data_IF_885209844955
#
_entry.id   IF_885209844955
#
_cell.length_a   1.000
_cell.length_b   1.000
_cell.length_c   1.000
_cell.angle_alpha   90.00
_cell.angle_beta   90.00
_cell.angle_gamma   90.00
#
_symmetry.space_group_name_H-M   'P 1'
#
loop_
_entity.id
_entity.type
_entity.pdbx_description
1 polymer ?
#
# COMPACT_ATOMS: atom_id res chain seq x y z
N UNK A 1 -7.46 -41.15 22.02
CA UNK A 1 -5.78 -41.42 22.34
C UNK A 1 -5.09 -39.80 21.91
N UNK A 2 -3.84 -40.00 22.86
CA UNK A 2 -3.04 -39.21 23.21
C UNK A 2 -3.51 -37.51 23.82
N UNK A 3 -3.13 -37.15 25.25
CA UNK A 3 -1.63 -37.27 26.32
C UNK A 3 -0.25 -36.62 25.26
N UNK A 4 -0.06 -36.05 26.45
CA UNK A 4 1.09 -35.40 26.60
C UNK A 4 1.14 -33.53 26.35
N UNK A 5 0.75 -32.66 27.44
CA UNK A 5 1.67 -32.16 28.36
C UNK A 5 2.29 -31.07 27.86
N UNK A 6 2.30 -30.46 28.64
CA UNK A 6 2.82 -28.89 28.04
C UNK A 6 3.87 -28.74 29.01
N UNK A 7 5.25 -28.82 28.39
CA UNK A 7 6.55 -28.89 28.96
C UNK A 7 6.96 -27.33 28.81
N UNK A 8 7.56 -26.77 29.85
CA UNK A 8 7.99 -25.20 29.94
C UNK A 8 9.06 -24.70 29.01
N UNK A 9 9.09 -23.67 28.19
CA UNK A 9 9.85 -23.17 27.17
C UNK A 9 11.31 -22.64 28.47
N UNK A 10 11.88 -23.20 28.80
CA UNK A 10 13.55 -22.50 29.21
C UNK A 10 14.23 -21.78 28.34
N UNK A 11 14.30 -20.85 28.93
CA UNK A 11 15.45 -19.83 28.41
C UNK A 11 16.65 -20.00 28.62
N UNK A 12 17.12 -20.16 27.18
CA UNK A 12 18.64 -20.64 27.20
C UNK A 12 19.82 -19.34 27.13
N UNK A 13 20.58 -19.49 27.96
CA UNK A 13 21.60 -18.57 28.37
C UNK A 13 22.10 -18.12 26.70
N UNK A 14 22.15 -17.04 26.33
CA UNK A 14 23.12 -16.16 24.99
C UNK A 14 24.53 -16.73 25.35
N UNK A 15 25.08 -17.56 24.59
CA UNK A 15 26.31 -18.03 24.18
C UNK A 15 27.02 -16.62 24.41
N UNK A 16 28.00 -16.66 25.19
CA UNK A 16 29.05 -15.33 25.09
C UNK A 16 29.80 -15.24 24.01
N UNK A 17 29.39 -14.31 23.14
CA UNK A 17 29.99 -13.85 21.83
C UNK A 17 31.59 -13.02 22.09
N UNK A 18 32.64 -13.99 22.79
CA UNK A 18 34.11 -13.23 23.37
C UNK A 18 34.66 -13.26 21.58
N UNK A 19 34.40 -13.60 20.80
CA UNK A 19 35.33 -13.55 19.68
C UNK A 19 34.95 -12.64 18.87
N UNK A 20 33.53 -11.91 18.49
CA UNK A 20 33.38 -10.22 17.98
C UNK A 20 34.01 -9.34 18.68
N UNK A 21 34.28 -8.54 19.55
CA UNK A 21 34.89 -7.74 20.36
C UNK A 21 36.49 -7.58 20.25
N UNK A 22 37.17 -9.18 19.93
CA UNK A 22 38.63 -8.74 19.62
C UNK A 22 38.57 -8.99 18.81
N UNK A 23 37.96 -9.22 17.54
CA UNK A 23 38.27 -8.61 15.92
C UNK A 23 38.16 -7.69 15.52
N UNK A 24 36.89 -6.68 16.15
CA UNK A 24 36.52 -5.30 16.26
C UNK A 24 37.86 -4.23 16.59
N UNK A 25 38.32 -4.63 17.80
CA UNK A 25 39.46 -4.18 18.35
C UNK A 25 40.92 -4.38 17.43
N UNK A 26 40.93 -5.19 16.84
CA UNK A 26 41.89 -5.69 16.23
C UNK A 26 42.23 -4.67 14.29
N UNK A 27 41.14 -4.94 13.92
CA UNK A 27 40.32 -4.13 12.77
C UNK A 27 40.61 -2.61 13.49
N UNK A 28 40.15 -2.01 14.05
CA UNK A 28 40.27 -0.41 14.92
C UNK A 28 41.73 -0.21 15.22
N UNK A 29 42.42 -0.80 15.57
CA UNK A 29 44.37 -1.25 15.43
C UNK A 29 44.24 -0.97 14.77
N UNK A 30 44.65 -1.85 13.96
CA UNK A 30 45.25 -2.14 12.77
C UNK A 30 45.16 -0.45 11.53
N UNK A 31 43.57 0.15 11.56
CA UNK A 31 43.03 1.14 10.93
C UNK A 31 43.90 2.75 11.98
N UNK A 32 43.83 2.62 12.26
CA UNK A 32 45.00 3.44 13.59
C UNK A 32 46.52 3.05 13.36
N UNK A 33 47.17 2.28 13.33
CA UNK A 33 48.29 2.25 13.00
C UNK A 33 48.81 1.71 11.65
N UNK A 34 48.14 2.20 11.00
CA UNK A 34 48.54 2.08 9.30
C UNK A 34 48.12 3.80 8.76
N UNK A 35 48.18 4.55 9.64
CA UNK A 35 48.21 5.94 9.36
C UNK A 35 48.99 6.19 8.37
N UNK A 36 48.86 5.96 6.71
CA UNK A 36 49.89 6.59 6.23
C UNK A 36 50.18 7.73 6.56
N UNK A 37 51.85 7.90 6.46
CA UNK A 37 52.50 9.46 6.37
C UNK A 37 51.93 10.56 5.81
N UNK A 38 50.92 11.46 6.65
CA UNK A 38 50.41 12.39 6.36
C UNK A 38 51.31 13.27 4.65
N UNK A 39 50.41 13.28 3.58
CA UNK A 39 51.13 14.21 2.28
C UNK A 39 51.86 15.61 3.03
N UNK A 40 51.12 16.28 4.21
CA UNK A 40 51.95 17.54 4.21
C UNK A 40 53.83 17.03 5.03
N UNK A 41 53.06 16.05 5.31
CA UNK A 41 54.73 15.91 6.12
C UNK A 41 55.86 15.00 5.12
N UNK A 42 55.45 14.48 4.15
CA UNK A 42 56.15 13.94 3.17
C UNK A 42 56.50 15.66 2.49
N UNK A 43 55.68 16.33 1.90
CA UNK A 43 55.64 17.80 1.42
C UNK A 43 56.80 18.92 2.56
N UNK A 44 56.64 18.54 4.03
CA UNK A 44 57.63 19.09 4.89
C UNK A 44 58.62 18.60 4.27
N UNK A 45 59.09 17.47 4.54
CA UNK A 45 60.51 16.77 4.59
C UNK A 45 61.13 17.01 3.73
N UNK A 46 60.58 17.13 2.37
CA UNK A 46 60.88 17.18 1.06
C UNK A 46 61.53 18.62 0.92
N UNK A 47 60.77 19.85 0.90
CA UNK A 47 61.26 20.77 1.16
C UNK A 47 62.53 21.25 2.34
N UNK A 48 62.34 20.98 3.14
CA UNK A 48 63.59 20.69 4.47
C UNK A 48 64.75 20.30 4.16
N UNK A 49 64.58 19.32 3.33
CA UNK A 49 65.73 18.01 2.77
C UNK A 49 65.98 18.77 1.61
N UNK A 50 65.67 19.19 0.55
CA UNK A 50 65.58 19.72 -0.46
C UNK A 50 66.86 21.19 0.01
N UNK A 51 66.15 22.28 1.07
CA UNK A 51 67.05 23.61 1.19
C UNK A 51 68.12 23.10 2.10
N UNK A 52 68.02 21.98 3.12
CA UNK A 52 69.37 21.76 3.66
C UNK A 52 70.30 20.88 2.71
N UNK A 53 69.97 20.29 1.54
CA UNK A 53 70.85 19.39 0.44
C UNK A 53 71.83 20.87 -0.72
N UNK A 54 70.88 21.64 -0.58
CA UNK A 54 71.33 22.99 -1.49
C UNK A 54 72.44 23.77 -0.47
N UNK A 55 71.88 23.74 0.72
CA UNK A 55 72.64 24.37 2.08
C UNK A 55 74.34 23.92 1.98
N UNK A 56 74.39 22.11 1.78
CA UNK A 56 75.56 21.99 1.95
C UNK A 56 76.64 22.04 0.57
N UNK A 57 75.52 21.39 -0.96
CA UNK A 57 76.05 21.36 -1.87
C UNK A 57 77.11 22.92 -2.22
N UNK A 58 76.21 23.86 -1.79
CA UNK A 58 76.67 25.50 -2.53
C UNK A 58 78.05 25.85 -2.03
N UNK A 59 78.30 25.80 -0.15
CA UNK A 59 79.60 26.46 -0.03
C UNK A 59 80.90 25.29 -0.46
N UNK A 60 80.55 23.64 -1.02
CA UNK A 60 81.29 23.00 -1.43
C UNK A 60 81.80 23.31 -3.07
N UNK A 61 80.61 23.75 -4.06
CA UNK A 61 81.13 24.65 -5.22
C UNK A 61 81.68 25.85 -4.89
N UNK A 62 81.18 26.99 -3.90
CA UNK A 62 82.25 28.37 -3.83
C UNK A 62 83.55 28.13 -3.55
N UNK A 63 84.29 26.16 -3.15
CA UNK A 63 85.37 26.72 -2.72
C UNK A 63 86.16 26.79 -4.07
N UNK A 64 85.51 26.18 -5.52
CA UNK A 64 86.47 26.27 -6.78
C UNK A 64 86.51 28.29 -7.23
N UNK A 65 85.95 29.30 -6.18
CA UNK A 65 85.75 30.96 -6.86
C UNK A 65 86.32 31.44 -6.02
N UNK A 66 86.25 31.25 -4.44
CA UNK A 66 86.58 32.01 -3.42
C UNK A 66 87.89 31.15 -2.66
N UNK A 67 88.70 32.42 -2.61
CA UNK A 67 90.70 31.71 -1.69
C UNK A 67 89.58 31.92 -0.33
N UNK A 68 89.89 31.22 0.54
CA UNK A 68 89.55 31.60 2.01
C UNK A 68 90.37 32.01 2.91
N UNK A 69 90.04 33.06 4.16
CA UNK A 69 90.96 33.40 5.23
C UNK A 69 90.67 32.37 5.90
N UNK A 70 91.60 31.59 7.29
CA UNK A 70 91.83 30.51 8.01
C UNK A 70 90.63 31.09 8.77
N UNK A 71 89.89 30.50 9.01
CA UNK A 71 88.26 30.30 9.70
C UNK A 71 87.02 30.80 9.44
N UNK A 72 86.95 31.11 8.06
CA UNK A 72 85.81 31.85 7.74
C UNK A 72 85.01 30.81 6.83
N UNK A 73 85.88 29.84 6.17
CA UNK A 73 84.99 28.79 5.84
C UNK A 73 83.52 28.19 6.52
N UNK A 74 84.19 27.70 8.06
CA UNK A 74 83.21 27.31 9.03
C UNK A 74 81.90 28.07 9.04
N UNK A 75 81.77 29.35 9.48
CA UNK A 75 80.50 30.58 9.40
C UNK A 75 80.11 30.57 8.00
N UNK A 76 80.39 30.17 7.13
CA UNK A 76 79.57 30.38 5.73
C UNK A 76 79.18 29.07 5.62
N UNK A 77 79.20 27.75 5.92
CA UNK A 77 79.24 26.89 5.70
C UNK A 77 77.51 26.69 6.73
N UNK A 78 78.01 27.40 7.69
CA UNK A 78 76.72 27.39 8.70
C UNK A 78 75.76 28.38 8.00
N UNK A 79 76.21 29.49 7.85
CA UNK A 79 75.54 30.71 7.38
C UNK A 79 74.16 30.07 5.90
N UNK A 80 75.09 29.00 5.29
CA UNK A 80 74.42 28.93 3.77
C UNK A 80 73.79 27.59 4.68
N UNK A 81 73.61 26.93 5.75
CA UNK A 81 72.43 25.73 5.82
C UNK A 81 71.82 26.46 6.53
N UNK A 82 71.70 27.22 7.33
CA UNK A 82 70.78 28.36 7.90
C UNK A 82 69.74 28.56 6.93
N UNK A 83 70.17 29.09 5.87
CA UNK A 83 69.44 29.74 4.85
C UNK A 83 69.17 28.83 3.63
N UNK A 84 69.44 28.26 3.63
CA UNK A 84 69.24 26.94 2.87
C UNK A 84 67.73 25.98 4.02
N UNK A 85 68.06 26.12 4.93
CA UNK A 85 66.74 25.17 5.71
C UNK A 85 65.34 26.64 5.76
N UNK A 86 66.08 27.96 6.45
CA UNK A 86 64.85 29.01 6.17
C UNK A 86 63.93 29.05 5.26
N UNK A 87 65.04 29.23 4.44
CA UNK A 87 63.98 28.85 2.31
C UNK A 87 63.58 27.76 2.25
N UNK A 88 63.84 26.60 2.87
CA UNK A 88 62.19 25.01 2.82
C UNK A 88 61.47 25.45 3.94
N UNK A 89 61.89 25.96 5.02
CA UNK A 89 60.53 26.54 5.76
C UNK A 89 59.94 27.44 5.47
N UNK A 90 60.34 28.49 4.85
CA UNK A 90 59.19 29.29 4.06
C UNK A 90 58.46 28.90 2.68
N UNK A 91 58.81 28.21 2.02
CA UNK A 91 58.44 27.41 1.21
C UNK A 91 56.95 26.62 1.43
N UNK A 92 57.32 25.82 3.01
CA UNK A 92 56.13 25.09 3.16
C UNK A 92 55.45 26.01 3.42
N UNK A 93 55.70 27.00 4.39
CA UNK A 93 54.58 27.84 5.58
C UNK A 93 53.58 28.64 4.17
N UNK A 94 54.18 28.88 2.97
CA UNK A 94 53.25 29.40 1.73
C UNK A 94 52.51 28.56 1.20
N UNK A 95 52.88 27.48 1.37
CA UNK A 95 51.76 26.06 0.58
C UNK A 95 51.03 25.65 1.11
N UNK A 96 51.28 26.00 2.95
CA UNK A 96 50.36 25.60 3.66
C UNK A 96 49.29 26.53 3.86
N UNK A 97 49.73 27.88 3.84
CA UNK A 97 48.59 29.18 3.92
C UNK A 97 47.90 29.12 2.69
N UNK A 98 48.73 28.72 1.08
CA UNK A 98 47.87 28.78 0.43
C UNK A 98 46.98 28.02 -0.38
N UNK A 99 47.06 26.74 -0.08
CA UNK A 99 46.62 25.43 -0.65
C UNK A 99 46.21 24.60 0.71
N UNK A 100 46.39 24.27 1.54
CA UNK A 100 45.62 23.40 2.66
C UNK A 100 44.47 24.27 3.70
N UNK A 101 44.15 25.81 3.49
CA UNK A 101 43.79 26.57 4.04
C UNK A 101 42.37 26.96 3.35
N UNK A 102 42.42 26.60 1.72
CA UNK A 102 41.61 26.07 0.81
C UNK A 102 40.52 25.20 1.05
N UNK A 103 41.70 23.78 1.04
CA UNK A 103 41.33 22.33 1.41
C UNK A 103 40.57 22.56 2.66
N UNK A 104 40.88 22.78 3.55
CA UNK A 104 40.18 22.56 4.80
C UNK A 104 39.16 23.80 4.86
N UNK A 105 38.39 24.48 4.14
CA UNK A 105 37.66 25.05 3.90
C UNK A 105 36.32 24.00 3.53
N UNK A 106 36.88 23.48 2.18
CA UNK A 106 36.17 22.58 0.96
C UNK A 106 35.58 21.35 1.82
N UNK A 107 36.85 21.11 2.60
CA UNK A 107 36.30 19.70 4.08
C UNK A 107 35.11 20.12 4.62
N UNK A 108 35.28 21.26 5.69
CA UNK A 108 33.99 21.64 6.23
C UNK A 108 32.99 21.64 5.56
N UNK A 109 32.55 22.68 4.20
CA UNK A 109 31.60 22.25 3.73
C UNK A 109 30.70 20.94 3.08
N UNK A 110 31.72 19.98 2.98
CA UNK A 110 31.90 18.81 2.83
C UNK A 110 31.32 17.80 4.02
N UNK A 111 31.84 17.89 5.10
CA UNK A 111 31.41 18.09 6.77
C UNK A 111 29.95 18.36 7.11
N UNK A 112 29.55 19.54 6.84
CA UNK A 112 28.46 20.13 7.01
C UNK A 112 27.00 19.10 6.19
N UNK A 113 27.52 18.97 4.48
CA UNK A 113 26.79 18.16 3.64
C UNK A 113 26.21 16.59 4.06
N UNK A 114 28.02 16.14 4.79
CA UNK A 114 27.29 14.28 6.02
C UNK A 114 26.62 14.78 7.05
N UNK A 115 26.29 16.08 7.68
CA UNK A 115 26.02 15.96 8.52
C UNK A 115 24.05 16.33 8.56
N UNK A 116 23.97 16.40 7.36
CA UNK A 116 22.91 16.29 6.41
C UNK A 116 21.99 18.04 6.14
N UNK A 117 23.57 18.86 6.92
CA UNK A 117 23.44 20.19 6.64
C UNK A 117 23.33 20.81 4.63
N UNK A 118 22.74 20.43 3.92
CA UNK A 118 22.46 20.92 2.55
C UNK A 118 22.92 22.36 2.17
N UNK A 119 22.54 23.56 3.24
CA UNK A 119 22.11 24.96 3.16
C UNK A 119 23.82 25.42 2.78
N UNK A 120 24.92 25.08 3.04
CA UNK A 120 26.40 25.07 2.93
C UNK A 120 26.39 25.41 1.78
N UNK A 121 27.30 26.79 1.14
CA UNK A 121 27.71 26.78 -0.27
C UNK A 121 28.90 27.31 -0.34
N UNK A 122 29.96 26.28 -1.57
CA UNK A 122 31.07 27.06 -1.26
C UNK A 122 31.72 27.78 -1.92
N UNK A 123 32.02 29.21 -1.39
CA UNK A 123 31.47 29.92 -2.46
C UNK A 123 33.17 30.90 -2.92
N UNK A 124 33.95 29.91 -3.05
CA UNK A 124 35.57 30.12 -3.21
C UNK A 124 35.80 29.91 -4.78
N UNK A 125 36.47 31.12 -5.37
CA UNK A 125 36.44 31.55 -6.46
C UNK A 125 37.96 30.84 -6.88
N UNK A 126 38.04 29.93 -7.87
CA UNK A 126 39.39 29.46 -8.41
C UNK A 126 39.22 29.50 -10.08
N UNK A 127 40.44 29.15 -10.89
CA UNK A 127 40.51 29.00 -11.96
C UNK A 127 41.14 27.73 -12.28
N UNK A 128 41.54 27.01 -11.40
CA UNK A 128 42.06 25.85 -11.79
C UNK A 128 41.40 24.83 -10.79
N UNK A 129 42.17 23.12 -10.93
CA UNK A 129 41.46 21.67 -9.92
C UNK A 129 40.43 21.97 -9.11
N UNK A 130 40.76 23.07 -8.24
CA UNK A 130 40.19 23.56 -7.10
C UNK A 130 38.74 24.23 -7.38
N UNK A 131 39.16 24.90 -8.47
CA UNK A 131 37.58 25.63 -8.98
C UNK A 131 36.42 24.50 -9.61
N UNK A 132 37.32 23.70 -9.98
CA UNK A 132 36.47 22.23 -10.89
C UNK A 132 35.95 21.32 -9.57
N UNK A 133 36.83 20.98 -8.88
CA UNK A 133 36.34 20.35 -7.73
C UNK A 133 35.30 21.09 -6.72
N UNK A 134 35.35 22.53 -6.72
CA UNK A 134 34.43 23.34 -5.84
C UNK A 134 32.93 22.92 -6.87
N UNK A 135 33.15 23.67 -8.17
CA UNK A 135 31.71 23.50 -8.82
C UNK A 135 31.19 22.74 -8.94
N UNK A 136 31.78 20.90 -9.21
CA UNK A 136 31.00 19.81 -9.24
C UNK A 136 30.60 19.36 -7.67
N UNK A 137 31.52 19.73 -6.36
CA UNK A 137 30.65 19.59 -5.01
C UNK A 137 29.73 20.14 -4.86
N UNK A 138 29.32 21.53 -5.36
CA UNK A 138 28.02 22.85 -5.01
C UNK A 138 26.82 21.97 -6.14
N UNK A 139 26.96 21.57 -7.27
CA UNK A 139 26.29 20.50 -8.02
C UNK A 139 25.89 19.59 -7.29
N UNK A 140 26.85 18.77 -6.56
CA UNK A 140 26.19 17.32 -6.34
C UNK A 140 25.17 17.78 -5.17
N UNK A 141 25.43 18.71 -4.24
CA UNK A 141 24.36 19.38 -3.37
C UNK A 141 23.25 20.05 -3.27
N UNK A 142 23.71 20.54 -4.89
CA UNK A 142 22.20 21.17 -5.22
C UNK A 142 21.30 19.56 -6.11
N UNK A 143 21.77 18.62 -6.65
CA UNK A 143 20.81 17.67 -6.95
C UNK A 143 20.42 16.90 -5.65
N UNK A 144 20.94 16.64 -4.46
CA UNK A 144 20.82 16.13 -3.15
C UNK A 144 19.89 16.82 -2.71
N UNK A 145 19.77 18.22 -2.62
CA UNK A 145 18.97 18.99 -2.34
C UNK A 145 17.33 19.03 -3.01
N UNK A 146 17.33 19.08 -4.38
CA UNK A 146 16.57 18.46 -5.33
C UNK A 146 15.53 17.69 -5.16
N UNK A 147 16.82 16.32 -4.94
CA UNK A 147 15.63 14.83 -4.38
C UNK A 147 15.41 14.62 -3.48
N UNK A 148 15.78 15.67 -2.49
CA UNK A 148 15.12 15.57 -0.61
C UNK A 148 14.02 16.27 -1.28
N UNK A 149 13.63 17.33 -1.91
CA UNK A 149 12.37 18.21 -2.05
C UNK A 149 11.49 17.21 -2.73
N UNK A 150 11.88 16.44 -3.65
CA UNK A 150 10.67 15.73 -4.84
C UNK A 150 10.03 14.16 -3.82
N UNK A 151 11.45 14.02 -2.42
CA UNK A 151 10.82 13.03 -1.51
C UNK A 151 9.70 13.62 -0.84
N UNK A 152 9.86 14.95 -0.12
CA UNK A 152 8.76 15.78 0.28
C UNK A 152 7.89 15.41 -0.04
N UNK A 153 7.72 16.34 -1.54
CA UNK A 153 6.77 16.82 -2.38
C UNK A 153 5.80 14.96 -2.46
N UNK A 154 6.41 14.27 -2.70
CA UNK A 154 6.07 12.77 -2.90
C UNK A 154 5.42 12.02 -1.83
N UNK A 155 5.86 12.37 -0.54
CA UNK A 155 5.49 11.82 0.68
C UNK A 155 4.23 12.36 0.91
N UNK A 156 4.32 13.86 0.96
CA UNK A 156 2.82 14.63 0.66
C UNK A 156 1.88 14.25 0.06
N UNK A 157 2.13 14.20 -1.32
CA UNK A 157 1.04 13.34 -2.24
C UNK A 157 0.58 12.16 -1.77
N UNK A 158 0.98 11.19 -1.43
CA UNK A 158 0.76 10.05 -0.71
C UNK A 158 0.46 10.07 0.51
N UNK A 159 0.40 11.22 1.45
CA UNK A 159 -0.47 11.31 2.37
C UNK A 159 -1.89 11.68 2.30
N UNK A 160 -2.32 12.80 0.92
CA UNK A 160 -3.15 13.60 0.69
C UNK A 160 -4.10 12.45 0.03
N UNK A 161 -3.28 11.39 -1.24
CA UNK A 161 -4.13 10.14 -1.47
C UNK A 161 -4.33 9.21 -0.11
N UNK A 162 -3.35 8.79 0.71
CA UNK A 162 -3.98 8.00 1.93
C UNK A 162 -5.60 8.63 2.40
N UNK A 163 -5.49 10.01 2.75
CA UNK A 163 -6.70 10.54 3.30
C UNK A 163 -7.95 10.32 2.57
N UNK A 164 -7.97 10.73 0.93
CA UNK A 164 -8.80 10.55 -0.01
C UNK A 164 -9.34 9.45 0.37
N UNK A 165 -8.00 8.13 0.13
CA UNK A 165 -8.48 6.77 0.26
C UNK A 165 -9.36 6.53 1.48
N UNK A 166 -9.38 6.82 2.83
CA UNK A 166 -10.13 6.82 3.99
C UNK A 166 -11.22 7.33 3.82
N UNK A 167 -11.58 8.35 3.14
CA UNK A 167 -13.02 9.19 2.96
C UNK A 167 -13.28 8.31 2.09
N UNK A 168 -13.04 7.22 1.20
CA UNK A 168 -13.82 6.29 -0.14
C UNK A 168 -14.07 5.00 0.87
N UNK A 169 -13.02 4.65 1.70
CA UNK A 169 -13.67 3.78 2.21
C UNK A 169 -14.77 3.89 3.45
N UNK A 170 -14.39 4.91 4.39
CA UNK A 170 -15.92 5.29 4.35
C UNK A 170 -17.05 5.41 4.21
N UNK A 171 -17.15 5.85 2.94
CA UNK A 171 -18.12 6.06 2.08
C UNK A 171 -18.75 4.53 1.50
N UNK A 172 -17.77 3.50 1.13
CA UNK A 172 -17.99 2.41 0.92
C UNK A 172 -18.59 1.46 2.26
N UNK A 173 -18.19 1.52 3.24
CA UNK A 173 -18.86 1.01 4.47
C UNK A 173 -19.68 1.66 4.73
N UNK A 174 -20.56 3.07 4.81
CA UNK A 174 -21.78 3.45 5.16
C UNK A 174 -22.31 2.98 3.61
N UNK A 175 -22.24 2.52 2.50
CA UNK A 175 -23.11 1.94 1.33
C UNK A 175 -23.27 0.82 1.43
N UNK A 176 -22.48 0.00 1.96
CA UNK A 176 -22.39 -1.67 1.87
C UNK A 176 -23.28 -1.93 3.44
N UNK A 177 -23.47 -0.89 4.36
CA UNK A 177 -24.59 -0.68 5.45
C UNK A 177 -25.97 -0.52 4.80
N UNK A 178 -26.13 0.17 4.32
CA UNK A 178 -27.07 0.58 3.30
C UNK A 178 -27.71 -0.10 2.62
N UNK A 179 -26.85 -0.98 1.90
CA UNK A 179 -27.03 -2.33 0.99
C UNK A 179 -27.54 -3.18 1.77
N UNK A 180 -27.20 -3.49 2.99
CA UNK A 180 -27.42 -4.30 3.51
C UNK A 180 -29.17 -4.19 4.18
N UNK A 181 -28.98 -2.84 4.40
CA UNK A 181 -30.66 -2.75 4.97
C UNK A 181 -31.46 -2.88 3.83
N UNK A 182 -31.52 -2.55 3.23
CA UNK A 182 -32.19 -2.87 1.60
C UNK A 182 -32.63 -4.20 1.67
N UNK A 183 -31.32 -5.03 1.29
CA UNK A 183 -31.62 -6.48 1.30
C UNK A 183 -32.57 -7.31 2.15
N UNK A 184 -32.51 -6.63 3.65
CA UNK A 184 -32.94 -7.22 4.70
C UNK A 184 -34.82 -6.87 4.19
N UNK A 185 -35.05 -5.10 3.56
CA UNK A 185 -36.42 -5.04 3.32
C UNK A 185 -36.53 -5.90 2.19
N UNK A 186 -35.72 -6.06 1.21
CA UNK A 186 -36.46 -7.02 0.21
C UNK A 186 -36.41 -8.44 0.45
N UNK A 187 -35.95 -9.03 1.26
CA UNK A 187 -36.31 -10.22 1.73
C UNK A 187 -37.78 -10.51 2.73
N UNK A 188 -37.98 -9.95 3.37
CA UNK A 188 -38.87 -9.46 4.24
C UNK A 188 -40.09 -9.44 3.14
N UNK A 189 -40.25 -8.56 2.27
CA UNK A 189 -41.16 -8.72 0.83
C UNK A 189 -41.08 -9.36 0.04
N UNK A 190 -39.89 -10.45 0.33
CA UNK A 190 -40.06 -11.88 -0.40
C UNK A 190 -40.96 -12.85 0.24
N UNK A 191 -40.52 -12.75 1.53
CA UNK A 191 -41.69 -13.18 2.77
C UNK A 191 -42.83 -13.30 2.92
N UNK A 192 -43.53 -11.81 2.71
CA UNK A 192 -45.05 -11.69 2.39
C UNK A 192 -45.80 -11.93 0.78
N UNK A 193 -45.03 -12.12 -0.06
CA UNK A 193 -44.74 -12.74 -1.49
C UNK A 193 -45.13 -13.99 -1.61
N UNK A 194 -44.15 -14.93 -0.44
CA UNK A 194 -44.70 -16.29 0.00
C UNK A 194 -45.45 -16.61 0.17
N UNK A 195 -46.11 -15.88 1.36
CA UNK A 195 -47.83 -16.05 1.98
C UNK A 195 -48.54 -15.70 1.23
N UNK A 196 -48.83 -14.55 0.34
CA UNK A 196 -49.78 -14.44 -0.82
C UNK A 196 -49.65 -15.32 -1.28
N UNK A 197 -48.45 -16.11 -1.79
CA UNK A 197 -48.72 -17.29 -2.81
C UNK A 197 -49.36 -18.49 -2.18
N UNK A 198 -49.14 -18.84 -1.13
CA UNK A 198 -49.56 -19.84 -0.17
C UNK A 198 -51.58 -19.72 0.03
N UNK A 199 -51.51 -18.33 0.28
CA UNK A 199 -53.07 -17.69 0.38
C UNK A 199 -53.75 -17.89 -0.95
N UNK A 200 -53.08 -17.71 -2.01
CA UNK A 200 -53.89 -17.38 -3.05
C UNK A 200 -53.83 -19.13 -3.24
N UNK A 201 -53.14 -20.39 -3.49
CA UNK A 201 -52.99 -21.74 -3.83
C UNK A 201 -53.93 -22.21 -2.73
N UNK A 202 -54.41 -21.55 -1.38
CA UNK A 202 -55.24 -21.95 -0.36
C UNK A 202 -56.77 -21.84 -1.01
N UNK A 203 -56.93 -20.51 -1.46
CA UNK A 203 -57.79 -20.12 -1.78
C UNK A 203 -58.18 -20.68 -3.10
N UNK A 204 -57.53 -21.08 -4.25
CA UNK A 204 -57.94 -21.75 -5.79
C UNK A 204 -58.39 -22.76 -5.04
N UNK A 205 -57.93 -23.83 -4.30
CA UNK A 205 -58.14 -25.08 -3.96
C UNK A 205 -60.02 -25.14 -2.75
N UNK A 206 -59.74 -24.14 -2.33
CA UNK A 206 -61.34 -23.83 -1.99
C UNK A 206 -62.14 -23.16 -2.86
N UNK A 207 -62.33 -22.89 -4.11
CA UNK A 207 -62.85 -22.26 -5.07
C UNK A 207 -62.90 -23.57 -6.15
N UNK A 208 -61.75 -24.47 -6.35
CA UNK A 208 -62.27 -25.64 -7.15
C UNK A 208 -63.45 -26.72 -6.10
N UNK A 209 -63.22 -26.95 -4.50
CA UNK A 209 -63.74 -27.73 -3.80
C UNK A 209 -65.29 -27.50 -4.27
N UNK A 210 -65.79 -25.88 -4.25
CA UNK A 210 -67.02 -25.39 -4.27
C UNK A 210 -67.21 -25.70 -5.55
N UNK A 211 -66.62 -25.53 -6.38
CA UNK A 211 -66.82 -25.77 -7.87
C UNK A 211 -66.87 -27.20 -8.33
N UNK A 212 -66.80 -28.41 -7.58
CA UNK A 212 -66.84 -29.41 -7.25
C UNK A 212 -68.37 -29.74 -6.87
N UNK A 213 -68.66 -29.14 -5.50
CA UNK A 213 -70.07 -29.25 -5.07
C UNK A 213 -70.77 -28.74 -5.64
N UNK A 214 -70.71 -27.59 -6.39
CA UNK A 214 -71.65 -27.10 -7.09
C UNK A 214 -72.40 -28.67 -8.52
N UNK A 215 -71.27 -29.04 -8.99
CA UNK A 215 -71.39 -29.71 -10.29
C UNK A 215 -72.10 -31.20 -9.45
N UNK A 216 -71.68 -30.70 -8.02
CA UNK A 216 -73.51 -32.38 -8.06
C UNK A 216 -73.89 -31.77 -7.75
N UNK A 217 -74.33 -30.63 -7.16
CA UNK A 217 -75.55 -30.48 -6.53
C UNK A 217 -77.02 -30.14 -8.18
N UNK A 218 -75.81 -29.63 -9.26
CA UNK A 218 -76.64 -29.42 -10.35
C UNK A 218 -77.02 -30.58 -10.82
N UNK A 219 -76.12 -31.86 -10.61
CA UNK A 219 -76.17 -33.24 -10.92
C UNK A 219 -77.55 -33.77 -10.52
N UNK A 220 -77.42 -33.50 -9.27
CA UNK A 220 -78.93 -34.42 -8.55
C UNK A 220 -79.84 -33.43 -8.74
N UNK A 221 -79.88 -31.94 -9.21
CA UNK A 221 -81.01 -31.04 -9.07
C UNK A 221 -81.73 -31.95 -10.73
N UNK A 222 -81.00 -32.20 -11.84
CA UNK A 222 -81.23 -32.67 -13.07
C UNK A 222 -81.68 -34.04 -12.52
N UNK A 223 -81.68 -35.04 -11.82
CA UNK A 223 -82.34 -35.95 -11.40
C UNK A 223 -83.79 -35.65 -11.10
N UNK A 224 -83.76 -34.65 -10.46
CA UNK A 224 -85.34 -34.47 -9.65
C UNK A 224 -86.29 -34.15 -10.71
N UNK A 225 -85.46 -32.93 -11.62
CA UNK A 225 -85.96 -32.41 -12.90
C UNK A 225 -86.16 -33.71 -13.85
N UNK A 226 -85.82 -34.92 -14.03
CA UNK A 226 -85.65 -35.79 -14.88
C UNK A 226 -87.12 -36.78 -14.20
N UNK A 227 -87.20 -36.71 -13.04
CA UNK A 227 -88.33 -37.69 -11.98
C UNK A 227 -89.33 -36.83 -12.08
N UNK A 228 -89.50 -35.31 -11.98
CA UNK A 228 -90.63 -34.40 -12.30
C UNK A 228 -91.16 -34.67 -13.69
N UNK A 229 -90.47 -34.72 -14.98
CA UNK A 229 -90.74 -34.76 -16.28
C UNK A 229 -91.91 -36.53 -16.23
N UNK A 230 -90.98 -37.05 -16.05
CA UNK A 230 -91.56 -38.38 -15.88
C UNK A 230 -93.06 -38.65 -15.13
N UNK A 231 -92.99 -37.51 -13.93
CA UNK A 231 -94.21 -37.75 -13.13
C UNK A 231 -95.39 -37.05 -14.12
N UNK A 232 -95.29 -35.82 -14.34
CA UNK A 232 -95.65 -34.88 -15.80
C UNK A 232 -96.18 -36.01 -16.88
N UNK A 233 -95.40 -36.54 -17.79
CA UNK A 233 -95.81 -37.47 -18.40
C UNK A 233 -96.72 -38.79 -17.90
N UNK A 234 -96.71 -39.58 -16.92
CA UNK A 234 -97.17 -40.07 -15.97
C UNK A 234 -98.40 -39.59 -15.77
N UNK A 235 -99.05 -38.80 -15.57
CA UNK A 235 -100.39 -38.07 -15.29
C UNK A 235 -100.85 -37.46 -16.22
N UNK A 236 -100.06 -37.05 -17.27
CA UNK A 236 -100.90 -36.66 -18.67
C UNK A 236 -101.23 -38.40 -19.36
N UNK A 237 -100.84 -39.81 -18.81
CA UNK A 237 -101.23 -40.35 -19.31
C UNK A 237 -102.82 -41.22 -18.62
N UNK A 238 -102.85 -40.42 -17.80
CA UNK A 238 -103.90 -40.75 -16.77
C UNK A 238 -104.79 -39.93 -16.95
N UNK A 239 -104.37 -38.91 -17.32
CA UNK A 239 -105.33 -37.72 -17.80
C UNK A 239 -106.11 -38.26 -18.70
N UNK A 240 -105.57 -38.50 -19.75
CA UNK A 240 -105.81 -39.22 -20.87
C UNK A 240 -106.77 -40.30 -21.18
N UNK A 241 -106.25 -41.27 -20.10
CA UNK A 241 -107.40 -42.42 -20.03
C UNK A 241 -108.29 -41.72 -19.47
N UNK A 242 -108.61 -41.31 -18.19
CA UNK A 242 -109.77 -40.88 -17.73
C UNK A 242 -110.49 -40.46 -18.44
N UNK A 243 -110.21 -39.49 -19.47
CA UNK A 243 -110.96 -38.32 -21.07
C UNK A 243 -111.43 -39.80 -21.63
N UNK A 244 -111.20 -40.66 -21.95
CA UNK A 244 -111.60 -42.17 -22.48
C UNK A 244 -112.53 -42.98 -21.52
N UNK A 245 -112.05 -43.04 -20.40
CA UNK A 245 -113.41 -43.44 -19.64
C UNK A 245 -114.79 -42.74 -19.74
N UNK A 246 -114.58 -41.73 -19.29
CA UNK A 246 -115.70 -40.74 -19.49
C UNK A 246 -116.12 -40.77 -20.58
N UNK A 247 -115.51 -40.83 -21.88
CA UNK A 247 -116.50 -40.74 -23.07
C UNK A 247 -116.90 -42.07 -23.55
N UNK A 248 -116.36 -43.25 -22.90
CA UNK A 248 -116.90 -44.25 -22.86
C UNK A 248 -118.56 -44.23 -22.10
N UNK A 249 -118.43 -43.76 -20.67
CA UNK A 249 -119.19 -43.11 -19.75
C UNK A 249 -120.82 -42.51 -20.64
N UNK A 250 -120.21 -41.60 -21.43
CA UNK A 250 -121.42 -40.61 -22.01
C UNK A 250 -121.60 -40.93 -22.93
N UNK A 251 -121.22 -42.37 -24.05
CA UNK A 251 -121.69 -43.39 -24.62
C UNK A 251 -122.96 -44.03 -23.82
N UNK A 252 -122.24 -44.86 -22.77
CA UNK A 252 -123.15 -46.26 -22.38
C UNK A 252 -124.14 -44.88 -21.80
N UNK A 253 -124.40 -43.66 -21.31
CA UNK A 253 -125.18 -42.65 -20.99
C UNK A 253 -126.10 -42.63 -22.14
N UNK A 254 -125.98 -42.01 -23.08
CA UNK A 254 -126.91 -42.10 -24.37
C UNK A 254 -127.03 -43.46 -24.72
N UNK A 255 -126.81 -44.06 -24.95
CA UNK A 255 -127.27 -45.62 -25.07
C UNK A 255 -128.42 -46.10 -23.82
N UNK A 256 -128.18 -45.64 -22.54
CA UNK A 256 -129.57 -46.06 -21.92
C UNK A 256 -130.84 -44.63 -21.92
N UNK A 257 -130.27 -43.53 -22.50
CA UNK A 257 -131.33 -42.64 -22.78
C UNK A 257 -131.89 -43.65 -24.23
N UNK A 258 -131.61 -44.27 -25.24
CA UNK A 258 -132.06 -44.66 -26.33
C UNK A 258 -133.12 -45.77 -26.11
N UNK A 259 -132.89 -45.99 -24.88
CA UNK A 259 -133.85 -47.07 -24.11
C UNK A 259 -135.08 -47.06 -23.32
N UNK A 260 -134.99 -45.08 -23.21
CA UNK A 260 -135.98 -44.40 -22.75
C UNK A 260 -137.04 -43.80 -23.58
N UNK A 261 -136.56 -43.90 -24.76
CA UNK A 261 -137.61 -43.31 -26.03
C UNK A 261 -138.24 -43.99 -26.43
#
# INVERSE_FOLDING_TARGET
MREEAGKGQVCRPLADDKGTAGKFTREVVTMFLNRKPSILRRLFLSFLGLGVTVGIIFPFYAQFFVNWKPGMYVWFFIGCIVAGSSIGLMNYALVKLILIKRLTRISDVANAISNKDLTHECRIVSHDVIGDIISSFNRMAQTLREIINRINDNAGRLGSAAETMDDVIRGASEGAEQQQQQVGEVLASMQTMAAMAEDVARHTGESAAASTEADEQAGKATQVVNQAMRAVQTLADTMASAAQVSATLDQESQNIGSVLT
#
